data_IF_425934222275
#
_entry.id   IF_425934222275
#
_cell.length_a   1.000
_cell.length_b   1.000
_cell.length_c   1.000
_cell.angle_alpha   90.00
_cell.angle_beta   90.00
_cell.angle_gamma   90.00
#
_symmetry.space_group_name_H-M   'P 1'
#
loop_
_entity.id
_entity.type
_entity.pdbx_description
1 polymer ?
#
# COMPACT_ATOMS: atom_id res chain seq x y z
N UNK A 1 -9.11 36.31 16.84
CA UNK A 1 -9.18 35.04 16.46
C UNK A 1 -8.74 34.12 17.82
N UNK A 2 -8.63 33.31 18.22
CA UNK A 2 -8.37 32.66 19.19
C UNK A 2 -7.10 31.46 18.74
N UNK A 3 -5.68 31.19 19.39
CA UNK A 3 -5.24 30.51 18.84
C UNK A 3 -5.82 28.61 18.83
N UNK A 4 -6.71 28.24 19.02
CA UNK A 4 -7.51 27.22 19.13
C UNK A 4 -8.39 26.63 17.81
N UNK A 5 -8.90 28.39 17.10
CA UNK A 5 -9.30 28.24 15.72
C UNK A 5 -8.09 28.42 14.63
N UNK A 6 -6.96 28.66 14.88
CA UNK A 6 -5.58 28.80 13.89
C UNK A 6 -5.42 27.04 14.13
N UNK A 7 -5.28 26.33 15.32
CA UNK A 7 -4.92 24.72 15.03
C UNK A 7 -6.18 23.89 14.65
N UNK A 8 -7.37 24.60 14.85
CA UNK A 8 -8.47 23.59 14.11
C UNK A 8 -7.84 23.62 12.56
N UNK A 9 -7.90 24.73 11.87
CA UNK A 9 -7.65 25.14 10.67
C UNK A 9 -6.88 24.23 10.10
N UNK A 10 -5.77 24.49 10.97
CA UNK A 10 -4.44 23.73 10.14
C UNK A 10 -4.79 22.49 9.72
N UNK A 11 -5.08 21.40 11.43
CA UNK A 11 -5.40 20.31 11.28
C UNK A 11 -6.90 20.33 10.13
N UNK A 12 -7.43 20.56 9.76
CA UNK A 12 -8.67 20.23 8.72
C UNK A 12 -7.87 20.74 7.23
N UNK A 13 -7.28 21.90 7.00
CA UNK A 13 -6.18 22.22 5.50
C UNK A 13 -4.96 20.54 5.85
N UNK A 14 -4.88 20.31 7.11
CA UNK A 14 -3.53 18.74 6.84
C UNK A 14 -4.34 17.67 6.16
N UNK A 15 -5.44 17.35 6.99
CA UNK A 15 -6.47 16.12 6.83
C UNK A 15 -7.17 16.28 4.87
N UNK A 16 -7.54 17.18 4.81
CA UNK A 16 -7.83 17.78 3.55
C UNK A 16 -6.75 17.51 2.35
N UNK A 17 -5.39 18.05 2.63
CA UNK A 17 -4.34 17.94 1.89
C UNK A 17 -3.97 16.19 1.75
N UNK A 18 -3.86 16.10 3.07
CA UNK A 18 -3.48 13.99 3.27
C UNK A 18 -4.63 13.62 2.26
N UNK A 19 -5.86 13.53 2.07
CA UNK A 19 -7.22 12.83 1.56
C UNK A 19 -6.64 13.25 0.08
N UNK A 20 -6.63 14.54 -0.59
CA UNK A 20 -6.47 14.93 -1.66
C UNK A 20 -5.36 14.25 -2.38
N UNK A 21 -4.07 14.03 -1.45
CA UNK A 21 -2.67 13.46 -2.30
C UNK A 21 -3.33 12.00 -2.26
N UNK A 22 -3.67 11.32 -1.40
CA UNK A 22 -4.36 10.04 -1.40
C UNK A 22 -5.39 9.90 -2.53
N UNK A 23 -6.07 10.75 -3.14
CA UNK A 23 -7.41 10.88 -3.81
C UNK A 23 -6.77 11.23 -5.39
N UNK A 24 -5.95 11.98 -5.81
CA UNK A 24 -5.42 11.80 -6.86
C UNK A 24 -4.31 10.87 -7.12
N UNK A 25 -3.33 10.37 -6.27
CA UNK A 25 -3.35 8.69 -6.57
C UNK A 25 -4.26 7.73 -6.67
N UNK A 26 -5.07 7.62 -6.34
CA UNK A 26 -6.24 6.79 -6.39
C UNK A 26 -7.04 7.07 -7.80
N UNK A 27 -6.84 7.44 -8.48
CA UNK A 27 -7.68 7.84 -9.39
C UNK A 27 -6.21 7.89 -11.01
N UNK A 28 -5.42 7.24 -11.19
CA UNK A 28 -5.04 7.18 -12.03
C UNK A 28 -4.89 5.73 -12.73
N UNK A 29 -5.68 6.45 -14.13
CA UNK A 29 -5.81 5.00 -14.95
C UNK A 29 -6.39 3.36 -14.79
N UNK A 30 -7.94 3.94 -14.64
CA UNK A 30 -8.66 2.70 -15.24
C UNK A 30 -8.75 2.51 -16.75
N UNK A 31 -7.65 2.15 -17.52
CA UNK A 31 -8.14 1.52 -18.74
C UNK A 31 -8.87 0.51 -19.01
N UNK A 32 -9.60 0.02 -19.68
CA UNK A 32 -10.73 -1.06 -19.58
C UNK A 32 -9.46 -2.38 -19.73
N UNK A 33 -9.68 -2.64 -18.06
CA UNK A 33 -8.73 -3.54 -18.06
C UNK A 33 -9.45 -5.00 -17.42
N UNK A 34 -8.97 -5.90 -17.93
CA UNK A 34 -9.23 -7.75 -18.32
C UNK A 34 -9.06 -8.12 -17.23
N UNK A 35 -10.14 -7.78 -15.87
CA UNK A 35 -9.62 -8.47 -14.83
C UNK A 35 -9.86 -9.96 -14.71
N UNK A 36 -9.99 -10.80 -15.73
CA UNK A 36 -9.77 -12.41 -15.44
C UNK A 36 -8.27 -12.53 -16.09
N UNK A 37 -7.59 -11.88 -16.98
CA UNK A 37 -6.31 -11.73 -17.19
C UNK A 37 -5.53 -11.25 -15.97
N UNK A 38 -5.90 -10.20 -15.57
CA UNK A 38 -5.04 -9.71 -14.28
C UNK A 38 -5.20 -10.94 -12.98
N UNK A 39 -6.61 -11.31 -12.75
CA UNK A 39 -6.33 -12.68 -11.79
C UNK A 39 -5.39 -13.51 -12.16
N UNK A 40 -5.63 -14.43 -13.01
CA UNK A 40 -4.37 -15.12 -13.43
C UNK A 40 -2.95 -15.13 -13.01
N UNK A 41 -2.34 -13.27 -13.92
CA UNK A 41 -1.04 -12.94 -13.40
C UNK A 41 -0.96 -12.35 -11.93
N UNK A 42 -2.10 -12.47 -11.07
CA UNK A 42 -1.75 -11.71 -9.79
C UNK A 42 -1.54 -12.76 -8.88
N UNK A 43 0.16 -12.27 -8.35
CA UNK A 43 0.48 -12.66 -7.17
C UNK A 43 1.15 -12.24 -5.92
N UNK A 44 0.35 -12.50 -4.61
CA UNK A 44 1.38 -11.59 -3.77
C UNK A 44 2.93 -11.88 -3.23
N UNK A 45 3.34 -12.46 -3.83
CA UNK A 45 4.83 -13.01 -3.98
C UNK A 45 5.76 -11.50 -4.25
N UNK A 46 4.53 -11.53 -5.31
CA UNK A 46 5.02 -10.04 -6.32
C UNK A 46 6.25 -9.13 -4.81
N UNK A 47 5.54 -8.95 -3.88
CA UNK A 47 5.99 -7.77 -3.08
C UNK A 47 6.86 -7.94 -2.22
N UNK A 48 6.85 -9.65 -2.09
CA UNK A 48 8.11 -10.22 -0.78
C UNK A 48 9.34 -9.19 -1.12
N UNK A 49 10.03 -8.59 -2.04
CA UNK A 49 11.01 -7.90 -1.73
C UNK A 49 10.71 -7.03 -0.82
N UNK A 50 9.45 -6.33 -0.79
CA UNK A 50 9.56 -5.05 -0.31
C UNK A 50 9.60 -5.24 1.43
N UNK A 51 9.98 -6.44 1.95
CA UNK A 51 10.32 -6.69 3.21
C UNK A 51 11.75 -6.58 3.57
N UNK A 52 12.74 -6.36 2.78
CA UNK A 52 14.09 -6.51 2.42
C UNK A 52 14.73 -5.06 1.95
N UNK A 53 13.94 -4.31 1.31
CA UNK A 53 13.98 -3.17 0.61
C UNK A 53 14.39 -1.86 1.16
N UNK A 54 14.01 -1.58 2.66
CA UNK A 54 14.64 -0.98 3.54
C UNK A 54 15.26 -1.10 4.49
N UNK A 55 16.03 -2.62 4.43
CA UNK A 55 16.95 -3.22 5.02
C UNK A 55 17.93 -1.66 5.88
N UNK A 56 18.44 -1.74 6.73
CA UNK A 56 19.64 -0.89 7.26
C UNK A 56 20.58 -1.41 6.81
N UNK A 57 20.76 -3.26 6.50
CA UNK A 57 22.45 -3.98 6.57
C UNK A 57 23.55 -3.27 5.68
N UNK A 58 22.67 -2.65 4.37
CA UNK A 58 23.61 -1.97 3.48
C UNK A 58 24.78 -0.60 3.85
N UNK A 59 23.94 -0.17 4.72
CA UNK A 59 24.13 1.31 4.85
C UNK A 59 25.60 1.14 5.78
N UNK A 60 25.69 -0.27 6.92
CA UNK A 60 26.66 -0.41 7.61
C UNK A 60 28.13 -0.92 6.63
N UNK A 61 27.69 -1.65 5.69
CA UNK A 61 28.73 -2.04 4.40
C UNK A 61 29.18 -0.40 3.63
N UNK A 62 28.49 0.28 3.48
CA UNK A 62 28.68 1.20 2.88
C UNK A 62 29.64 2.52 3.65
N UNK A 63 29.37 2.42 5.23
CA UNK A 63 30.76 3.30 6.16
C UNK A 63 31.59 2.72 6.51
N UNK A 64 31.80 1.11 5.81
CA UNK A 64 33.41 0.66 5.83
C UNK A 64 33.98 0.65 4.76
N UNK A 65 33.25 1.27 3.95
CA UNK A 65 34.19 2.06 2.00
C UNK A 65 35.09 2.85 2.63
N UNK A 66 36.34 2.69 1.57
CA UNK A 66 36.91 3.88 1.38
C UNK A 66 36.17 4.33 0.56
N UNK A 67 36.59 6.55 0.74
CA UNK A 67 35.70 7.24 0.30
C UNK A 67 34.80 7.32 0.65
N UNK A 68 34.04 6.83 1.68
CA UNK A 68 32.87 6.86 2.13
C UNK A 68 32.46 8.65 2.07
N UNK A 69 31.08 9.09 1.52
CA UNK A 69 30.27 10.20 2.18
C UNK A 69 29.02 10.20 2.53
N UNK A 70 28.74 11.27 3.59
CA UNK A 70 27.53 10.88 4.20
C UNK A 70 26.07 11.01 3.17
N UNK A 71 26.64 11.50 2.24
CA UNK A 71 25.95 12.15 1.10
C UNK A 71 25.70 10.93 0.22
N UNK A 72 26.27 10.14 0.26
CA UNK A 72 25.85 8.37 -0.32
C UNK A 72 24.88 7.96 -0.03
N UNK A 73 25.03 8.16 1.48
CA UNK A 73 23.93 7.22 1.98
C UNK A 73 22.48 8.49 2.39
N UNK A 74 22.41 9.18 2.10
CA UNK A 74 21.07 10.24 1.73
C UNK A 74 20.55 10.06 0.27
N UNK A 75 21.47 8.99 -0.57
CA UNK A 75 21.41 9.36 -1.87
C UNK A 75 20.94 7.88 -2.21
N UNK A 76 21.20 6.94 -1.21
CA UNK A 76 20.39 5.01 -1.42
C UNK A 76 19.25 5.45 -1.19
N UNK A 77 19.18 5.77 0.37
CA UNK A 77 18.18 5.93 1.55
C UNK A 77 16.84 6.71 0.10
N UNK A 78 16.95 7.54 -0.74
CA UNK A 78 16.51 8.24 -1.39
C UNK A 78 16.19 7.72 -2.42
N UNK A 79 16.85 6.79 -2.66
CA UNK A 79 16.82 5.86 -4.14
C UNK A 79 15.82 5.00 -3.72
N UNK A 80 15.72 3.75 -2.57
CA UNK A 80 14.96 2.65 -2.06
C UNK A 80 13.99 3.12 -1.55
N UNK A 81 13.62 4.63 -0.79
CA UNK A 81 12.93 4.70 -0.94
C UNK A 81 11.41 5.07 -1.96
N UNK A 82 12.26 5.46 -3.20
CA UNK A 82 11.44 6.04 -4.54
C UNK A 82 10.97 4.65 -4.94
N UNK A 83 11.41 3.65 -5.05
CA UNK A 83 11.51 2.46 -5.73
C UNK A 83 10.25 1.31 -4.92
N UNK A 84 10.51 1.48 -3.02
CA UNK A 84 9.58 0.73 -2.36
C UNK A 84 8.27 1.46 -2.69
N UNK A 85 8.39 3.26 -2.87
CA UNK A 85 7.12 3.85 -2.88
C UNK A 85 6.57 3.70 -4.20
N UNK A 86 6.74 2.89 -5.18
CA UNK A 86 6.39 2.46 -6.38
C UNK A 86 5.62 0.80 -6.27
N UNK A 87 6.34 -0.03 -5.57
CA UNK A 87 6.16 -0.64 -5.33
C UNK A 87 4.75 -0.91 -4.37
N UNK A 88 4.68 0.01 -3.31
CA UNK A 88 3.63 0.21 -2.80
C UNK A 88 2.53 0.89 -3.41
N UNK A 89 2.21 2.03 -4.62
CA UNK A 89 1.15 2.05 -5.62
C UNK A 89 0.90 1.01 -6.03
N UNK A 90 1.65 -0.31 -6.77
CA UNK A 90 1.16 -0.98 -7.38
C UNK A 90 0.70 -1.84 -6.59
N UNK A 91 0.74 -2.07 -5.59
CA UNK A 91 0.20 -2.75 -3.69
C UNK A 91 -1.45 -2.43 -3.76
N UNK A 92 -1.30 -1.11 -3.78
CA UNK A 92 -2.54 0.36 -3.57
C UNK A 92 -3.53 -0.17 -4.89
N UNK A 93 -3.10 -0.26 -6.57
CA UNK A 93 -3.86 -0.23 -7.13
C UNK A 93 -4.13 -1.73 -7.81
N UNK A 94 -3.83 -3.02 -7.52
CA UNK A 94 -3.74 -4.19 -7.05
C UNK A 94 -4.65 -4.43 -6.28
N UNK A 95 -4.87 -3.84 -4.71
CA UNK A 95 -5.82 -4.09 -3.86
C UNK A 95 -7.46 -3.52 -4.34
N UNK A 96 -7.51 -2.51 -4.73
CA UNK A 96 -8.17 -1.31 -5.43
C UNK A 96 -8.98 -2.23 -6.37
N UNK A 97 -8.18 -3.52 -7.50
CA UNK A 97 -9.13 -4.39 -8.51
C UNK A 97 -9.76 -5.25 -7.37
N UNK A 98 -9.02 -5.63 -6.52
CA UNK A 98 -9.93 -7.18 -6.07
C UNK A 98 -10.74 -6.20 -5.16
N UNK A 99 -11.04 -5.36 -4.69
CA UNK A 99 -12.43 -4.65 -4.23
C UNK A 99 -13.36 -4.37 -5.16
N UNK A 100 -12.81 -4.46 -5.87
CA UNK A 100 -14.02 -4.40 -7.84
C UNK A 100 -14.25 -5.50 -8.00
N UNK A 101 -13.37 -6.29 -8.58
CA UNK A 101 -14.18 -7.83 -7.88
C UNK A 101 -15.25 -8.46 -7.32
N UNK A 102 -14.87 -7.96 -5.98
CA UNK A 102 -15.89 -8.32 -4.53
C UNK A 102 -16.85 -7.36 -4.77
N UNK A 103 -16.75 -6.05 -5.24
CA UNK A 103 -18.21 -5.30 -5.18
C UNK A 103 -19.14 -5.61 -6.64
N UNK A 104 -18.33 -6.19 -7.64
CA UNK A 104 -19.28 -6.65 -8.95
C UNK A 104 -19.78 -7.99 -8.15
N UNK A 105 -19.47 -8.88 -7.76
CA UNK A 105 -19.67 -10.34 -7.30
C UNK A 105 -20.86 -10.26 -6.03
N UNK A 106 -21.08 -9.11 -5.58
CA UNK A 106 -21.68 -8.78 -4.51
C UNK A 106 -23.42 -8.09 -5.13
N UNK A 107 -22.54 -7.16 -6.66
CA UNK A 107 -23.61 -6.48 -7.05
C UNK A 107 -24.40 -8.14 -8.06
N UNK A 108 -23.57 -9.05 -8.83
CA UNK A 108 -24.26 -10.06 -9.69
C UNK A 108 -25.17 -10.84 -8.50
N UNK A 109 -25.59 -10.27 -7.53
CA UNK A 109 -26.67 -11.21 -6.59
C UNK A 109 -25.94 -12.51 -6.14
N UNK A 110 -24.49 -13.14 -6.50
CA UNK A 110 -24.56 -14.39 -5.81
C UNK A 110 -23.89 -14.74 -4.47
N UNK A 111 -24.05 -13.48 -3.39
CA UNK A 111 -23.17 -13.43 -2.35
C UNK A 111 -24.18 -12.35 -1.21
N UNK A 112 -23.56 -13.14 0.17
CA UNK A 112 -24.55 -12.73 1.04
C UNK A 112 -23.84 -11.24 1.96
N UNK A 113 -24.76 -11.07 2.40
CA UNK A 113 -24.50 -10.00 3.23
C UNK A 113 -23.18 -9.56 4.04
N UNK A 114 -22.97 -10.80 4.64
CA UNK A 114 -21.76 -10.97 5.06
C UNK A 114 -20.67 -10.61 4.42
N UNK A 115 -20.59 -10.70 3.03
CA UNK A 115 -19.53 -10.65 2.52
C UNK A 115 -18.81 -8.70 2.01
N UNK A 116 -20.01 -8.18 1.90
CA UNK A 116 -20.08 -6.94 1.99
C UNK A 116 -19.16 -6.26 3.56
N UNK A 117 -20.06 -6.70 4.51
CA UNK A 117 -19.07 -6.22 5.54
C UNK A 117 -17.70 -7.21 5.86
N UNK A 118 -17.45 -8.30 5.42
CA UNK A 118 -15.64 -8.45 5.27
C UNK A 118 -15.18 -7.68 4.28
N UNK A 119 -15.53 -7.05 3.05
CA UNK A 119 -15.21 -6.67 2.06
C UNK A 119 -14.34 -4.75 2.66
N UNK A 120 -15.54 -4.53 3.23
CA UNK A 120 -15.36 -3.17 4.08
C UNK A 120 -14.23 -3.31 5.18
N UNK A 121 -14.14 -4.39 6.14
CA UNK A 121 -13.34 -4.78 6.98
C UNK A 121 -12.02 -4.68 6.90
N UNK A 122 -11.42 -5.42 5.50
CA UNK A 122 -10.31 -5.81 4.59
C UNK A 122 -9.42 -4.72 4.45
N UNK A 123 -11.06 -3.28 3.73
CA UNK A 123 -10.38 -2.13 2.79
C UNK A 123 -9.98 -1.05 4.28
N UNK A 124 -10.76 -1.44 5.47
CA UNK A 124 -10.42 -0.26 6.43
C UNK A 124 -9.11 -1.10 7.34
N UNK A 125 -8.46 -2.12 6.90
CA UNK A 125 -7.54 -3.00 7.15
C UNK A 125 -6.01 -2.60 6.54
N UNK A 126 -6.63 -3.25 5.03
CA UNK A 126 -5.88 -2.34 4.92
C UNK A 126 -5.03 -0.96 4.44
N UNK A 127 -6.23 -0.48 4.56
CA UNK A 127 -6.03 1.27 4.15
C UNK A 127 -5.13 1.63 5.42
N UNK A 128 -5.44 0.83 6.96
CA UNK A 128 -4.66 1.53 8.33
C UNK A 128 -2.87 1.51 7.97
N UNK A 129 -2.98 -0.44 7.52
CA UNK A 129 -2.19 -0.55 7.11
C UNK A 129 -0.80 0.03 6.36
N UNK A 130 -1.75 0.32 4.59
CA UNK A 130 -0.90 1.33 3.92
C UNK A 130 -0.67 2.54 4.66
N UNK A 131 -1.59 2.97 5.17
CA UNK A 131 -1.12 4.32 5.61
C UNK A 131 0.07 4.35 6.91
N UNK A 132 0.09 3.47 7.92
CA UNK A 132 1.83 2.90 8.55
C UNK A 132 2.49 2.87 8.15
N UNK A 133 2.59 2.63 6.65
CA UNK A 133 3.90 1.98 5.33
C UNK A 133 4.28 3.58 5.10
N UNK A 134 3.67 4.11 4.99
CA UNK A 134 3.93 5.31 4.26
C UNK A 134 4.49 6.79 5.25
N UNK A 135 3.74 6.60 6.47
CA UNK A 135 4.39 7.17 7.42
C UNK A 135 5.68 6.74 8.42
N UNK A 136 6.32 5.11 8.17
CA UNK A 136 6.95 4.77 8.33
C UNK A 136 8.11 5.20 7.03
N UNK A 137 7.54 5.52 6.32
CA UNK A 137 8.43 5.45 4.66
C UNK A 137 9.11 7.38 4.84
N UNK A 138 8.41 8.23 5.56
CA UNK A 138 8.46 9.18 5.18
C UNK A 138 9.63 9.17 6.62
N UNK A 139 9.39 8.40 7.78
CA UNK A 139 10.34 8.38 8.94
C UNK A 139 11.55 8.06 8.21
N UNK A 140 11.29 7.16 7.79
CA UNK A 140 13.14 6.26 6.96
C UNK A 140 13.66 7.76 5.97
N UNK A 141 12.54 7.95 5.06
CA UNK A 141 13.62 9.23 4.60
C UNK A 141 14.54 10.31 5.05
N UNK A 142 13.93 10.31 6.51
CA UNK A 142 14.34 11.42 7.24
C UNK A 142 15.49 11.01 8.11
N UNK A 143 15.70 9.68 7.97
CA UNK A 143 16.53 8.66 8.39
C UNK A 143 15.89 8.21 10.25
N UNK A 144 15.06 7.67 10.60
CA UNK A 144 14.39 7.59 11.45
C UNK A 144 13.46 6.28 11.86
N UNK A 145 14.26 5.08 12.01
CA UNK A 145 13.66 3.83 12.27
C UNK A 145 13.64 2.45 10.96
N UNK A 146 13.16 2.10 10.86
CA UNK A 146 12.55 1.01 10.09
C UNK A 146 11.03 0.34 9.59
N UNK A 147 11.17 0.61 8.07
CA UNK A 147 9.49 0.34 7.73
C UNK A 147 9.28 -1.51 8.17
N UNK A 148 8.19 -1.46 8.94
CA UNK A 148 7.66 -2.73 9.12
C UNK A 148 6.39 -3.12 7.84
N UNK A 149 6.61 -3.99 6.34
CA UNK A 149 5.57 -4.25 5.63
C UNK A 149 4.55 -5.53 5.86
N UNK A 150 5.17 -6.28 6.82
CA UNK A 150 4.51 -7.47 7.67
C UNK A 150 3.15 -7.95 7.24
N UNK A 151 2.49 -6.39 8.62
CA UNK A 151 1.12 -6.52 8.60
C UNK A 151 0.70 -6.19 6.98
N UNK A 152 1.13 -5.17 6.40
CA UNK A 152 0.72 -4.54 5.13
C UNK A 152 0.37 -5.99 4.00
N UNK A 153 1.60 -6.59 4.11
CA UNK A 153 1.40 -8.15 3.17
C UNK A 153 0.54 -8.60 3.54
N UNK A 154 0.16 -8.94 4.58
CA UNK A 154 -0.48 -10.34 5.49
C UNK A 154 -2.32 -9.53 5.16
N UNK A 155 -2.59 -8.39 5.52
CA UNK A 155 -3.55 -7.68 4.87
C UNK A 155 -4.52 -7.90 3.40
N UNK A 156 -2.98 -8.01 2.41
CA UNK A 156 -3.23 -8.20 1.67
C UNK A 156 -3.47 -9.84 0.57
N UNK A 157 -2.52 -10.03 1.82
CA UNK A 157 -2.72 -11.96 1.58
C UNK A 157 -3.90 -12.66 1.75
N UNK A 158 -4.34 -11.86 3.41
CA UNK A 158 -5.90 -12.56 3.75
C UNK A 158 -7.44 -11.82 2.79
N UNK A 159 -7.01 -10.32 1.90
CA UNK A 159 -7.71 -10.04 1.00
C UNK A 159 -7.67 -10.97 0.15
N UNK A 160 -6.64 -11.56 -0.64
CA UNK A 160 -6.70 -12.49 -1.83
C UNK A 160 -7.08 -13.33 -1.33
N UNK A 161 -7.18 -13.82 -0.29
CA UNK A 161 -7.62 -15.57 -0.24
C UNK A 161 -8.97 -15.80 -0.03
N UNK A 162 -9.60 -14.60 0.46
CA UNK A 162 -10.91 -14.27 0.46
C UNK A 162 -11.65 -14.59 -1.15
N UNK A 163 -11.06 -14.20 -1.89
CA UNK A 163 -11.57 -14.15 -3.55
C UNK A 163 -10.90 -15.68 -4.31
N UNK A 164 -10.20 -16.41 -3.72
CA UNK A 164 -9.14 -17.26 -4.44
C UNK A 164 -10.98 -18.46 -4.82
N UNK A 165 -11.42 -18.71 -3.54
CA UNK A 165 -12.66 -19.73 -4.10
C UNK A 165 -13.46 -19.39 -5.07
N UNK A 166 -13.97 -17.55 -4.83
CA UNK A 166 -15.17 -17.11 -6.15
C UNK A 166 -14.69 -16.92 -6.97
N UNK A 167 -13.38 -17.14 -8.08
CA UNK A 167 -12.56 -16.61 -9.05
C UNK A 167 -11.94 -17.85 -9.65
N UNK A 168 -12.19 -19.18 -8.96
CA UNK A 168 -11.67 -20.33 -9.31
C UNK A 168 -12.97 -20.50 -9.89
N UNK A 169 -13.44 -20.96 -11.32
CA UNK A 169 -14.17 -21.88 -11.82
C UNK A 169 -14.53 -23.18 -11.12
N UNK A 170 -15.64 -23.63 -10.35
CA UNK A 170 -15.83 -24.86 -9.93
C UNK A 170 -16.15 -25.59 -11.27
N UNK A 171 -15.22 -26.46 -11.16
CA UNK A 171 -15.25 -27.56 -12.29
C UNK A 171 -16.37 -28.36 -12.07
N UNK A 172 -17.56 -27.65 -13.05
CA UNK A 172 -19.36 -28.53 -13.04
C UNK A 172 -19.79 -28.26 -14.18
#
# INVERSE_FOLDING_TARGET
MTPLEWMVLLCILLLGMLTWTFSRIAFAKHGQIDLEAWWIAYSPERYRPMRRMLSADDFKYLRSAPGFRPEMVRRLRRQRAAAFAAYLQDMRADFTRLQMVGRAMVMAGGVTPTVRDELFHQKVLFTRNYCQVQLGLLAYRLGIGSVDVSRLLESMRSAAAYFEPLMTPTAA
#
